data_IF_525293056212
#
_entry.id   IF_525293056212
#
_cell.length_a   1.000
_cell.length_b   1.000
_cell.length_c   1.000
_cell.angle_alpha   90.00
_cell.angle_beta   90.00
_cell.angle_gamma   90.00
#
_symmetry.space_group_name_H-M   'P 1'
#
loop_
_entity.id
_entity.type
_entity.pdbx_description
1 polymer ?
#
# COMPACT_ATOMS: atom_id res chain seq x y z
N UNK A 1 33.78 3.52 -31.28
CA UNK A 1 33.92 4.32 -29.95
C UNK A 1 32.88 5.78 -30.00
N UNK A 2 32.07 6.15 -31.14
CA UNK A 2 31.54 7.31 -31.14
C UNK A 2 30.04 6.77 -30.92
N UNK A 3 29.60 6.10 -31.41
CA UNK A 3 28.16 5.39 -31.50
C UNK A 3 27.98 5.14 -30.08
N UNK A 4 28.42 4.42 -29.19
CA UNK A 4 27.84 4.03 -27.37
C UNK A 4 27.64 5.49 -27.00
N UNK A 5 28.60 6.72 -26.84
CA UNK A 5 28.36 8.07 -26.22
C UNK A 5 27.01 8.36 -26.96
N UNK A 6 26.79 8.65 -27.93
CA UNK A 6 25.15 9.27 -28.29
C UNK A 6 24.24 8.51 -28.05
N UNK A 7 24.36 7.26 -27.66
CA UNK A 7 23.28 6.56 -27.30
C UNK A 7 22.84 6.95 -25.62
N UNK A 8 24.18 7.03 -25.24
CA UNK A 8 24.38 7.24 -23.68
C UNK A 8 23.56 8.68 -23.46
N UNK A 9 23.36 9.80 -23.68
CA UNK A 9 23.36 11.35 -23.90
C UNK A 9 21.95 11.03 -24.27
N UNK A 10 21.35 10.62 -25.06
CA UNK A 10 19.98 10.70 -25.46
C UNK A 10 18.95 10.01 -24.35
N UNK A 11 20.02 8.63 -23.80
CA UNK A 11 18.95 8.59 -22.54
C UNK A 11 18.97 8.98 -21.39
N UNK A 12 19.54 10.36 -20.99
CA UNK A 12 19.60 11.05 -19.93
C UNK A 12 18.36 12.20 -19.81
N UNK A 13 17.91 12.20 -21.24
CA UNK A 13 16.79 13.52 -21.27
C UNK A 13 15.37 12.87 -20.65
N UNK A 14 15.17 11.40 -20.69
CA UNK A 14 13.90 11.07 -20.12
C UNK A 14 13.93 10.84 -18.37
N UNK A 15 14.46 11.56 -17.85
CA UNK A 15 14.08 11.55 -16.29
C UNK A 15 13.82 12.60 -15.75
N UNK A 16 12.90 13.55 -16.53
CA UNK A 16 12.87 14.60 -16.04
C UNK A 16 11.35 14.34 -15.13
N UNK A 17 11.16 14.24 -13.81
CA UNK A 17 10.86 13.88 -12.79
C UNK A 17 9.68 15.28 -13.11
N UNK A 18 7.94 14.95 -13.27
CA UNK A 18 7.11 16.05 -13.46
C UNK A 18 7.06 17.33 -12.05
N UNK A 19 7.06 18.03 -12.51
CA UNK A 19 6.33 19.17 -11.32
C UNK A 19 4.87 19.56 -11.31
N UNK A 20 4.42 19.66 -10.18
CA UNK A 20 2.77 19.84 -10.01
C UNK A 20 2.77 20.83 -8.39
N UNK A 21 1.57 21.70 -8.58
CA UNK A 21 1.38 22.35 -7.41
C UNK A 21 1.00 21.23 -6.47
N UNK A 22 1.42 21.62 -5.25
CA UNK A 22 1.39 20.90 -4.13
C UNK A 22 -0.13 21.39 -3.40
N UNK A 23 -0.77 20.58 -2.97
CA UNK A 23 -2.07 20.35 -2.89
C UNK A 23 -2.11 21.55 -1.37
N UNK A 24 -3.20 22.31 -1.26
CA UNK A 24 -3.53 23.30 0.28
C UNK A 24 -3.91 21.83 1.09
N UNK A 25 -3.83 21.71 2.57
CA UNK A 25 -4.38 21.30 3.42
C UNK A 25 -5.86 21.00 3.64
N UNK A 26 -6.63 22.19 3.40
CA UNK A 26 -7.69 22.04 3.50
C UNK A 26 -8.73 21.45 1.95
N UNK A 27 -7.77 21.29 1.11
CA UNK A 27 -7.89 20.77 -0.40
C UNK A 27 -7.78 19.18 -0.17
N UNK A 28 -6.95 18.55 0.34
CA UNK A 28 -6.78 17.55 0.47
C UNK A 28 -8.17 16.75 1.81
N UNK A 29 -8.12 17.56 3.12
CA UNK A 29 -8.98 17.12 3.74
C UNK A 29 -10.19 16.29 3.15
N UNK A 30 -10.88 17.49 2.46
CA UNK A 30 -11.93 17.24 1.48
C UNK A 30 -11.93 15.71 0.82
N UNK A 31 -10.89 15.20 0.68
CA UNK A 31 -10.73 13.94 -0.60
C UNK A 31 -10.31 12.96 0.75
N UNK A 32 -9.82 13.37 1.98
CA UNK A 32 -9.72 11.86 2.80
C UNK A 32 -11.01 11.71 4.00
N UNK A 33 -11.85 11.33 3.62
CA UNK A 33 -13.04 10.91 4.02
C UNK A 33 -13.13 9.48 4.08
N UNK A 34 -14.17 8.62 4.67
CA UNK A 34 -13.59 7.26 6.05
C UNK A 34 -12.80 6.19 4.42
N UNK A 35 -11.77 6.37 4.46
CA UNK A 35 -10.69 5.47 3.36
C UNK A 35 -10.84 4.01 3.20
N UNK A 36 -11.44 3.58 5.44
CA UNK A 36 -11.56 2.30 5.69
C UNK A 36 -13.04 1.41 5.02
N UNK A 37 -14.12 3.03 4.48
CA UNK A 37 -15.17 2.10 4.06
C UNK A 37 -14.97 1.93 2.71
N UNK A 38 -14.62 2.99 2.23
CA UNK A 38 -14.00 2.24 0.47
C UNK A 38 -13.20 1.08 0.29
N UNK A 39 -12.16 0.56 1.33
CA UNK A 39 -11.53 -0.16 1.10
C UNK A 39 -12.41 -1.37 1.38
N UNK A 40 -13.41 -1.88 2.53
CA UNK A 40 -13.53 -2.91 2.43
C UNK A 40 -14.88 -3.05 1.09
N UNK A 41 -15.55 -2.40 0.89
CA UNK A 41 -16.71 -2.17 -0.86
C UNK A 41 -15.65 -2.52 -2.04
N UNK A 42 -14.34 -2.01 -1.76
CA UNK A 42 -13.79 -2.69 -2.81
C UNK A 42 -13.19 -4.02 -2.80
N UNK A 43 -12.49 -4.68 -1.75
CA UNK A 43 -12.17 -5.85 -1.43
C UNK A 43 -13.50 -6.96 -1.58
N UNK A 44 -14.41 -6.82 -1.18
CA UNK A 44 -15.97 -7.40 -1.66
C UNK A 44 -16.09 -7.42 -3.23
N UNK A 45 -15.59 -6.53 -3.85
CA UNK A 45 -15.87 -6.63 -5.04
C UNK A 45 -15.14 -7.55 -6.12
N UNK A 46 -13.93 -7.46 -5.41
CA UNK A 46 -12.24 -8.14 -5.57
C UNK A 46 -12.30 -9.29 -5.18
N UNK A 47 -13.04 -10.25 -4.01
CA UNK A 47 -13.49 -11.64 -3.65
C UNK A 47 -12.58 -12.68 -4.63
N UNK A 48 -12.55 -12.66 -5.81
CA UNK A 48 -12.82 -13.85 -6.99
C UNK A 48 -11.59 -13.87 -6.67
N UNK A 49 -10.53 -12.75 -6.66
CA UNK A 49 -8.97 -13.43 -6.40
C UNK A 49 -8.28 -14.33 -5.55
N UNK A 50 -9.30 -13.76 -4.00
CA UNK A 50 -8.58 -14.75 -2.61
C UNK A 50 -9.77 -15.95 -2.68
N UNK A 51 -10.87 -15.87 -3.15
CA UNK A 51 -11.43 -17.35 -3.34
C UNK A 51 -11.07 -18.08 -4.05
N UNK A 52 -10.29 -18.30 -5.13
CA UNK A 52 -9.28 -18.80 -6.08
C UNK A 52 -8.08 -19.33 -5.01
N UNK A 53 -7.61 -19.01 -4.03
CA UNK A 53 -6.96 -19.85 -2.96
C UNK A 53 -7.49 -20.59 -2.35
N UNK A 54 -9.25 -20.93 -2.15
CA UNK A 54 -9.52 -22.04 -1.63
C UNK A 54 -10.20 -21.57 -0.08
N UNK A 55 -9.75 -20.13 -0.05
CA UNK A 55 -10.64 -19.11 1.34
C UNK A 55 -12.01 -18.77 0.96
N UNK A 56 -12.79 -19.15 1.96
CA UNK A 56 -14.46 -18.73 2.71
C UNK A 56 -14.01 -17.47 2.42
N UNK A 57 -14.54 -16.89 1.65
CA UNK A 57 -14.29 -15.24 1.60
C UNK A 57 -15.23 -14.01 2.79
N UNK A 58 -16.68 -14.54 3.13
CA UNK A 58 -17.07 -13.90 4.19
C UNK A 58 -16.06 -14.63 5.31
N UNK A 59 -15.97 -15.70 5.93
CA UNK A 59 -14.42 -15.43 7.27
C UNK A 59 -13.25 -14.99 6.76
N UNK A 60 -12.77 -14.79 5.89
CA UNK A 60 -11.74 -14.30 5.55
C UNK A 60 -12.11 -12.64 6.23
N UNK A 61 -13.25 -11.92 5.54
CA UNK A 61 -13.78 -10.49 5.74
C UNK A 61 -13.73 -10.51 7.18
N UNK A 62 -13.95 -11.33 8.08
CA UNK A 62 -14.32 -11.10 8.99
C UNK A 62 -12.64 -11.14 9.83
N UNK A 63 -11.71 -12.31 9.33
CA UNK A 63 -10.38 -11.81 9.69
C UNK A 63 -9.86 -10.50 9.46
N UNK A 64 -10.29 -9.56 8.68
CA UNK A 64 -9.86 -8.56 8.31
C UNK A 64 -10.59 -7.11 8.78
N UNK A 65 -11.82 -7.25 9.20
CA UNK A 65 -12.57 -6.58 9.86
C UNK A 65 -11.86 -6.60 11.46
N UNK A 66 -11.37 -7.44 12.27
CA UNK A 66 -11.03 -7.88 13.13
C UNK A 66 -9.70 -6.91 13.82
N UNK A 67 -9.31 -6.85 12.76
CA UNK A 67 -7.81 -5.41 12.20
C UNK A 67 -8.43 -4.24 12.13
N UNK A 68 -9.37 -3.50 12.09
CA UNK A 68 -9.83 -2.14 11.39
C UNK A 68 -9.56 -1.27 12.38
N UNK A 69 -9.90 -1.78 14.22
CA UNK A 69 -8.91 -0.92 14.35
C UNK A 69 -7.29 -0.71 14.73
N UNK A 70 -6.68 -1.48 14.61
CA UNK A 70 -5.51 -1.55 14.10
C UNK A 70 -5.20 -0.27 12.83
N UNK A 71 -5.92 -1.24 11.85
CA UNK A 71 -5.58 -0.06 10.98
C UNK A 71 -6.13 1.49 10.93
N UNK A 72 -6.95 1.51 11.33
CA UNK A 72 -7.22 3.09 11.94
C UNK A 72 -6.24 4.13 12.88
N UNK A 73 -5.70 3.50 13.39
CA UNK A 73 -4.39 3.85 14.37
C UNK A 73 -3.49 3.63 13.60
N UNK A 74 -2.94 3.07 12.35
CA UNK A 74 -1.71 3.05 11.41
C UNK A 74 -2.20 4.21 10.95
N UNK A 75 -3.03 4.61 9.97
CA UNK A 75 -3.53 5.48 9.41
C UNK A 75 -3.55 6.59 9.79
N UNK A 76 -3.51 6.95 11.02
CA UNK A 76 -3.72 8.03 11.92
C UNK A 76 -2.56 8.69 12.04
N UNK A 77 -2.03 7.50 12.79
CA UNK A 77 -0.52 7.53 12.69
C UNK A 77 0.60 8.31 11.38
N UNK A 78 0.20 7.48 10.12
CA UNK A 78 0.76 8.06 9.19
C UNK A 78 0.46 9.64 8.82
N UNK A 79 -1.09 10.09 8.91
CA UNK A 79 -1.46 11.27 8.60
C UNK A 79 -0.55 12.19 9.84
N UNK A 80 -0.41 12.02 10.98
CA UNK A 80 0.62 12.62 11.99
C UNK A 80 1.85 12.61 11.65
N UNK A 81 2.45 11.92 11.05
CA UNK A 81 4.10 11.60 10.41
C UNK A 81 3.53 12.85 9.35
N UNK A 82 2.41 12.71 8.04
CA UNK A 82 2.33 13.52 7.33
C UNK A 82 1.71 14.78 7.10
N UNK A 83 1.84 15.08 8.82
CA UNK A 83 1.21 16.68 8.82
C UNK A 83 1.77 18.20 8.18
N UNK A 84 2.82 17.84 7.41
CA UNK A 84 3.33 19.06 6.80
C UNK A 84 3.44 18.69 5.20
N UNK A 85 3.32 17.39 5.00
CA UNK A 85 2.97 17.29 3.42
C UNK A 85 1.79 18.19 2.16
N UNK A 86 1.16 18.86 3.32
CA UNK A 86 0.38 20.43 2.39
C UNK A 86 0.52 21.20 3.19
N UNK A 87 0.41 22.27 2.16
CA UNK A 87 1.19 23.82 1.72
C UNK A 87 -0.19 24.32 3.02
N UNK A 88 0.06 25.32 3.96
CA UNK A 88 -1.42 25.98 4.68
C UNK A 88 -1.18 27.50 4.42
N UNK A 89 -0.12 28.02 3.64
CA UNK A 89 -0.63 29.17 3.18
C UNK A 89 0.03 29.50 1.71
N UNK A 90 -0.73 28.19 0.65
CA UNK A 90 -0.33 28.47 -0.73
C UNK A 90 1.39 28.68 -1.11
N UNK A 91 1.61 27.99 -2.58
CA UNK A 91 2.49 28.23 -3.34
C UNK A 91 3.81 27.54 -3.16
N UNK A 92 3.50 25.83 -3.36
CA UNK A 92 4.65 24.86 -3.97
C UNK A 92 4.60 24.14 -5.04
N UNK A 93 5.76 23.91 -5.73
CA UNK A 93 5.43 22.70 -6.13
C UNK A 93 6.43 21.47 -5.90
N UNK A 94 5.78 20.28 -6.16
CA UNK A 94 6.16 19.14 -5.70
C UNK A 94 6.20 17.86 -6.95
N UNK A 95 7.03 17.06 -6.48
CA UNK A 95 7.10 15.64 -7.69
C UNK A 95 5.96 15.77 -7.69
N UNK A 96 5.72 15.13 -9.00
CA UNK A 96 4.41 14.10 -9.30
C UNK A 96 4.91 12.91 -8.57
N UNK A 97 3.84 12.05 -7.90
CA UNK A 97 3.62 10.65 -7.60
C UNK A 97 3.00 9.70 -8.45
N UNK A 98 3.67 8.74 -8.98
CA UNK A 98 3.16 7.41 -9.35
C UNK A 98 3.15 6.54 -8.37
N UNK A 99 1.39 5.95 -8.52
CA UNK A 99 1.20 5.18 -7.52
C UNK A 99 2.14 4.13 -7.81
N UNK A 100 2.50 3.35 -9.35
CA UNK A 100 3.42 2.59 -9.36
C UNK A 100 4.68 1.97 -9.12
N UNK A 101 5.34 3.42 -8.39
CA UNK A 101 6.69 3.26 -7.34
C UNK A 101 6.10 3.14 -6.20
N UNK A 102 5.19 3.78 -5.65
CA UNK A 102 4.92 3.67 -4.03
C UNK A 102 4.30 1.79 -4.19
N UNK A 103 3.79 1.27 -5.17
CA UNK A 103 3.74 -0.08 -4.90
C UNK A 103 4.87 -1.08 -5.19
N UNK A 104 5.58 -0.55 -5.50
CA UNK A 104 7.10 -1.41 -6.08
C UNK A 104 7.66 -1.33 -4.82
N UNK A 105 8.01 0.08 -4.08
CA UNK A 105 8.45 -0.09 -2.72
C UNK A 105 7.52 -0.83 -1.76
N UNK A 106 6.52 -0.97 -1.96
CA UNK A 106 5.83 -1.66 -0.98
C UNK A 106 5.89 -3.32 -1.01
N UNK A 107 5.74 -3.73 -2.38
CA UNK A 107 5.99 -4.84 -2.48
C UNK A 107 7.55 -5.56 -1.96
N UNK A 108 8.53 -4.62 -2.63
CA UNK A 108 9.88 -4.98 -2.44
C UNK A 108 9.68 -5.15 -0.72
N UNK A 109 9.08 -4.18 0.08
CA UNK A 109 9.36 -4.78 1.91
C UNK A 109 8.98 -5.80 1.95
N UNK A 110 7.60 -6.01 1.26
CA UNK A 110 6.89 -7.40 1.69
C UNK A 110 7.78 -8.53 1.19
N UNK A 111 8.65 -8.72 0.16
CA UNK A 111 9.37 -9.60 -0.11
C UNK A 111 10.52 -9.52 1.19
N UNK A 112 11.21 -8.04 1.34
CA UNK A 112 12.36 -7.90 2.56
C UNK A 112 11.77 -8.93 3.81
N UNK A 113 10.37 -8.99 4.17
CA UNK A 113 9.99 -9.55 5.41
C UNK A 113 10.00 -10.74 5.04
N UNK A 114 9.37 -11.30 4.11
CA UNK A 114 9.41 -12.91 3.93
C UNK A 114 10.54 -13.61 3.69
N UNK A 115 11.95 -12.59 3.10
CA UNK A 115 13.28 -13.25 2.98
C UNK A 115 13.53 -13.69 4.51
N UNK A 116 13.58 -12.41 5.68
CA UNK A 116 13.78 -12.60 6.70
C UNK A 116 13.65 -13.38 7.80
N UNK A 117 12.00 -13.85 6.84
CA UNK A 117 10.99 -14.62 7.55
C UNK A 117 11.49 -16.35 7.21
N UNK A 118 12.54 -16.74 6.31
CA UNK A 118 12.89 -17.36 5.13
C UNK A 118 11.60 -17.77 4.96
N UNK A 119 10.56 -17.90 4.22
CA UNK A 119 9.70 -18.20 3.84
C UNK A 119 9.34 -17.59 2.45
N UNK A 120 10.79 -16.69 1.57
CA UNK A 120 10.05 -16.03 0.28
C UNK A 120 9.96 -16.82 -0.43
N UNK A 121 10.16 -18.16 -0.94
CA UNK A 121 9.82 -19.57 -1.85
C UNK A 121 8.62 -19.80 -2.08
N UNK A 122 7.95 -20.29 -0.46
CA UNK A 122 6.98 -20.71 0.07
C UNK A 122 5.61 -19.70 -0.29
N UNK A 123 5.90 -18.57 -0.26
CA UNK A 123 5.19 -17.30 0.01
C UNK A 123 4.97 -16.98 -1.28
N UNK A 124 5.64 -17.42 -2.65
CA UNK A 124 5.96 -16.62 -3.49
C UNK A 124 4.34 -16.70 -4.74
N UNK A 125 3.40 -17.72 -4.19
CA UNK A 125 2.29 -18.07 -4.75
C UNK A 125 1.02 -17.03 -4.21
N UNK A 126 0.89 -17.10 -2.50
CA UNK A 126 0.25 -16.20 -1.96
C UNK A 126 0.85 -14.82 -2.42
N UNK A 127 2.16 -14.40 -2.32
CA UNK A 127 1.91 -12.87 -3.29
C UNK A 127 1.92 -12.98 -4.43
N UNK A 128 1.58 -13.35 -4.95
CA UNK A 128 1.11 -13.40 -6.79
C UNK A 128 -0.42 -12.75 -6.10
N UNK A 129 -1.17 -14.22 -5.64
CA UNK A 129 -2.06 -13.28 -5.66
C UNK A 129 -3.12 -11.94 -4.59
N UNK A 130 -2.11 -11.96 -3.37
CA UNK A 130 -2.29 -10.73 -2.75
C UNK A 130 -1.87 -9.66 -3.63
N UNK A 131 -0.87 -9.31 -4.65
CA UNK A 131 -0.52 -8.82 -5.98
C UNK A 131 -1.71 -8.16 -6.50
N UNK A 132 -2.49 -9.32 -7.29
CA UNK A 132 -4.10 -9.22 -7.75
C UNK A 132 -4.85 -8.40 -7.39
N UNK A 133 -5.22 -9.20 -5.77
CA UNK A 133 -6.27 -8.90 -5.05
C UNK A 133 -6.17 -7.12 -4.67
N UNK A 134 -4.67 -7.35 -4.14
CA UNK A 134 -4.31 -5.56 -3.59
C UNK A 134 -4.63 -4.67 -5.16
N UNK A 135 -4.36 -4.89 -6.62
CA UNK A 135 -4.46 -4.50 -7.27
C UNK A 135 -5.57 -4.19 -7.92
N UNK A 136 -6.84 -4.99 -7.70
CA UNK A 136 -8.01 -5.04 -7.81
C UNK A 136 -8.79 -3.92 -7.34
N UNK A 137 -8.21 -4.11 -5.77
CA UNK A 137 -8.63 -3.13 -4.69
C UNK A 137 -8.42 -1.86 -5.40
N UNK A 138 -7.03 -1.46 -5.58
CA UNK A 138 -6.53 -0.03 -5.84
C UNK A 138 -7.49 0.59 -7.12
N UNK A 139 -7.78 -0.01 -7.91
CA UNK A 139 -8.22 0.38 -9.45
C UNK A 139 -9.69 0.58 -9.37
N UNK A 140 -10.14 -0.43 -8.06
CA UNK A 140 -11.62 0.16 -7.66
C UNK A 140 -11.85 1.44 -6.67
N UNK A 141 -11.14 1.65 -5.54
CA UNK A 141 -11.07 3.02 -5.45
C UNK A 141 -10.24 4.21 -5.79
N UNK A 142 -9.71 4.03 -6.73
CA UNK A 142 -9.15 5.11 -8.03
C UNK A 142 -10.59 5.39 -8.55
N UNK A 143 -11.52 4.36 -8.97
CA UNK A 143 -12.72 4.92 -9.78
C UNK A 143 -13.86 5.66 -8.72
N UNK A 144 -13.77 5.18 -7.49
CA UNK A 144 -14.58 5.46 -6.67
C UNK A 144 -14.53 7.20 -6.34
N UNK A 145 -15.24 7.73 -5.31
CA UNK A 145 -15.44 9.09 -4.88
C UNK A 145 -13.88 9.65 -4.48
N UNK A 146 -12.93 8.81 -3.42
CA UNK A 146 -11.58 9.23 -3.50
C UNK A 146 -10.86 9.73 -3.98
N UNK A 147 -10.72 8.57 -5.21
CA UNK A 147 -10.07 8.32 -6.53
C UNK A 147 -10.07 9.62 -7.71
N UNK A 148 -11.42 9.75 -7.59
CA UNK A 148 -12.01 10.48 -8.37
C UNK A 148 -11.78 12.37 -7.53
N UNK A 149 -12.12 12.86 -6.15
CA UNK A 149 -11.82 13.50 -5.46
C UNK A 149 -10.07 14.11 -5.86
N UNK A 150 -9.22 13.18 -5.43
CA UNK A 150 -7.77 13.67 -5.93
C UNK A 150 -7.25 13.59 -7.33
N UNK A 151 -8.20 12.74 -8.44
CA UNK A 151 -8.15 13.48 -9.59
C UNK A 151 -7.97 15.09 -9.68
N UNK A 152 -9.32 15.09 -9.27
CA UNK A 152 -9.85 16.63 -9.45
C UNK A 152 -9.41 17.75 -8.85
N UNK A 153 -8.35 17.96 -7.89
CA UNK A 153 -7.66 18.94 -7.07
C UNK A 153 -6.14 19.07 -8.35
N UNK A 154 -5.99 18.01 -8.93
CA UNK A 154 -4.88 18.31 -10.06
C UNK A 154 -3.31 18.70 -9.38
N UNK A 155 -3.24 18.54 -8.13
CA UNK A 155 -1.75 18.74 -7.53
C UNK A 155 -1.38 17.61 -6.20
N UNK A 156 -0.08 17.76 -5.80
CA UNK A 156 -0.01 16.62 -5.30
C UNK A 156 0.51 16.96 -3.58
N UNK A 157 0.90 16.02 -2.33
CA UNK A 157 1.80 16.16 -1.69
C UNK A 157 3.06 15.97 -1.73
N UNK A 158 3.80 17.29 -0.83
CA UNK A 158 4.99 16.87 -0.40
C UNK A 158 5.72 15.50 0.50
N UNK A 159 5.69 14.15 -0.12
CA UNK A 159 5.54 13.03 0.44
C UNK A 159 7.12 12.97 0.52
N UNK A 160 7.61 12.15 1.12
CA UNK A 160 9.02 11.74 1.09
C UNK A 160 9.49 10.80 0.19
N UNK A 161 10.44 10.17 -0.58
CA UNK A 161 11.02 9.10 -1.24
C UNK A 161 9.87 7.62 -0.69
N UNK A 162 9.35 6.72 -2.00
CA UNK A 162 9.16 6.17 -1.24
C UNK A 162 8.95 4.85 -0.29
N UNK A 163 10.30 4.49 -0.35
CA UNK A 163 11.00 3.56 0.56
C UNK A 163 10.73 4.29 2.29
N UNK A 164 11.11 5.48 2.11
CA UNK A 164 11.00 6.49 3.57
C UNK A 164 9.84 6.32 3.94
N UNK A 165 8.49 6.61 2.69
CA UNK A 165 6.56 6.39 3.11
C UNK A 165 6.67 5.22 3.64
N UNK A 166 6.97 4.41 2.65
CA UNK A 166 7.07 2.43 3.09
C UNK A 166 6.96 2.19 4.39
N UNK A 167 8.35 2.60 5.06
CA UNK A 167 9.15 2.54 6.20
C UNK A 167 8.42 3.10 7.66
N UNK A 168 7.57 3.98 7.50
CA UNK A 168 6.70 5.30 8.18
C UNK A 168 5.62 4.43 8.32
N UNK A 169 5.44 3.54 7.05
CA UNK A 169 3.61 2.94 7.57
C UNK A 169 4.06 2.34 7.89
N UNK A 170 5.15 1.14 7.81
CA UNK A 170 5.21 0.01 8.65
C UNK A 170 5.40 0.32 9.53
N UNK A 171 6.17 1.19 10.56
CA UNK A 171 6.54 1.23 11.64
C UNK A 171 5.05 1.68 12.31
N UNK A 172 4.00 2.16 11.76
CA UNK A 172 3.15 2.79 12.09
C UNK A 172 2.05 1.31 12.25
N UNK A 173 2.14 0.85 11.22
CA UNK A 173 1.51 -0.56 11.50
C UNK A 173 1.93 -1.26 12.52
N UNK A 174 3.28 -1.60 13.03
CA UNK A 174 3.90 -2.26 14.07
C UNK A 174 3.37 -1.85 15.38
N UNK A 175 3.35 -0.19 15.68
CA UNK A 175 2.63 0.66 16.86
C UNK A 175 1.53 0.42 17.13
N UNK A 176 1.22 -0.28 16.05
CA UNK A 176 -1.02 -0.11 16.08
C UNK A 176 -0.95 -1.67 16.40
N UNK A 177 -0.12 -2.66 16.46
CA UNK A 177 -0.81 -4.23 16.26
C UNK A 177 -0.03 -4.78 15.33
N UNK A 178 0.33 -4.66 14.21
CA UNK A 178 0.66 -5.13 13.14
C UNK A 178 2.46 -5.97 13.09
N UNK A 179 2.86 -6.16 14.73
CA UNK A 179 4.09 -6.33 15.00
C UNK A 179 4.03 -8.70 14.83
N UNK A 180 4.72 -8.53 15.12
CA UNK A 180 5.23 -9.82 15.12
C UNK A 180 3.92 -10.95 14.98
N UNK A 181 3.60 -11.10 16.24
CA UNK A 181 2.70 -11.33 16.90
C UNK A 181 1.25 -11.23 16.12
N UNK A 182 0.67 -9.99 16.13
CA UNK A 182 -0.44 -9.52 15.53
C UNK A 182 -0.84 -9.73 14.27
N UNK A 183 0.40 -9.92 12.98
CA UNK A 183 0.66 -10.59 11.90
C UNK A 183 0.52 -12.17 12.01
N UNK A 184 1.16 -12.78 12.77
CA UNK A 184 0.64 -14.30 13.16
C UNK A 184 -0.52 -14.61 13.20
N UNK A 185 -1.45 -14.01 14.12
CA UNK A 185 -2.28 -13.88 14.50
C UNK A 185 -3.67 -14.04 13.32
N UNK A 186 -3.29 -12.58 12.69
CA UNK A 186 -3.97 -12.38 11.14
C UNK A 186 -3.77 -13.72 10.21
N UNK A 187 -2.72 -13.93 10.01
CA UNK A 187 -2.08 -15.20 9.19
C UNK A 187 -3.17 -16.37 9.37
N UNK A 188 -2.84 -16.48 10.61
CA UNK A 188 -3.42 -18.04 11.39
C UNK A 188 -4.95 -17.82 11.01
N UNK A 189 -5.52 -16.63 11.38
CA UNK A 189 -6.83 -16.25 11.28
C UNK A 189 -6.94 -16.80 9.63
N UNK A 190 -6.71 -16.10 8.75
CA UNK A 190 -7.07 -16.49 6.96
C UNK A 190 -6.66 -17.96 6.85
N UNK A 191 -5.48 -18.32 7.54
CA UNK A 191 -5.58 -19.93 7.18
C UNK A 191 -6.62 -20.81 7.37
N UNK A 192 -7.60 -20.19 8.61
CA UNK A 192 -8.65 -21.10 9.35
C UNK A 192 -10.01 -20.63 8.42
N UNK A 193 -9.91 -20.01 7.19
CA UNK A 193 -10.52 -19.93 6.06
C UNK A 193 -10.77 -20.74 5.00
N UNK A 194 -9.79 -21.90 5.29
CA UNK A 194 -9.88 -22.78 4.12
C UNK A 194 -8.25 -22.62 2.75
N UNK A 195 -7.37 -21.04 3.06
CA UNK A 195 -6.65 -21.22 2.34
C UNK A 195 -5.58 -22.52 2.42
N UNK A 196 -5.32 -23.18 1.64
CA UNK A 196 -4.54 -24.25 1.58
C UNK A 196 -2.91 -24.07 2.22
N UNK A 197 -2.00 -24.43 2.10
CA UNK A 197 -0.78 -24.39 2.62
C UNK A 197 -0.10 -23.20 3.08
N UNK A 198 -0.95 -22.44 3.77
CA UNK A 198 -0.66 -21.19 4.41
C UNK A 198 -0.38 -21.27 6.09
N UNK A 199 -1.00 -22.19 6.32
CA UNK A 199 -1.09 -21.98 8.70
C UNK A 199 0.91 -22.40 8.22
N UNK A 200 1.82 -23.19 7.86
CA UNK A 200 3.00 -23.77 8.46
C UNK A 200 3.46 -22.76 7.98
N UNK A 201 3.57 -21.66 7.60
CA UNK A 201 3.92 -20.28 7.17
C UNK A 201 3.99 -19.19 8.21
N UNK A 202 2.94 -18.91 9.02
CA UNK A 202 1.99 -18.18 9.68
C UNK A 202 2.96 -18.12 10.91
N UNK A 203 3.57 -18.87 11.26
CA UNK A 203 4.95 -19.19 12.83
C UNK A 203 6.07 -18.68 12.46
N UNK A 204 6.21 -18.47 10.76
CA UNK A 204 7.88 -18.14 10.31
C UNK A 204 7.90 -16.69 10.24
N UNK A 205 6.47 -15.98 10.53
CA UNK A 205 6.61 -14.39 9.74
C UNK A 205 7.46 -13.60 10.85
N UNK A 206 8.25 -13.26 10.83
CA UNK A 206 9.09 -12.02 11.21
C UNK A 206 8.82 -10.52 10.89
N UNK A 207 8.27 -9.44 11.66
CA UNK A 207 8.41 -8.10 11.35
C UNK A 207 9.33 -7.41 12.39
N UNK A 208 9.96 -6.66 11.37
CA UNK A 208 10.96 -5.47 12.07
C UNK A 208 11.04 -4.47 11.30
#
# INVERSE_FOLDING_TARGET
MHFSLLLFLSIVSLATSQMIRQCGCGEIEQCLGSATGGFMKCADQCQNHVAAMGANYPALRQCMLQKEPAITRAANCQKSNLQNACSRSGGGMVRKRYPETLKLAAFTEVNSILQRSGIQAEAKAFLSVGKKFATCVMKCMDRGSTGNCYKKLGCGLDLPPDSILVQSTKQCAINSGFDTAGVRQLCNCVAGTGVRNLAPLCNRITIS
#
